data_IF_306171303543
#
_entry.id   IF_306171303543
#
_cell.length_a   1.000
_cell.length_b   1.000
_cell.length_c   1.000
_cell.angle_alpha   90.00
_cell.angle_beta   90.00
_cell.angle_gamma   90.00
#
_symmetry.space_group_name_H-M   'P 1'
#
loop_
_entity.id
_entity.type
_entity.pdbx_description
1 polymer ?
#
# COMPACT_ATOMS: atom_id res chain seq x y z
N UNK A 1 56.87 6.54 -82.40
CA UNK A 1 56.59 7.34 -81.43
C UNK A 1 55.80 8.46 -81.78
N UNK A 2 54.54 8.60 -81.68
CA UNK A 2 53.54 9.58 -81.66
C UNK A 2 51.70 8.73 -81.41
N UNK A 3 51.10 9.45 -81.11
CA UNK A 3 50.53 10.90 -80.10
C UNK A 3 49.30 10.73 -80.21
N UNK A 4 48.70 10.32 -79.09
CA UNK A 4 47.21 10.10 -78.65
C UNK A 4 46.54 11.83 -78.34
N UNK A 5 45.49 11.88 -78.81
CA UNK A 5 45.24 13.35 -77.82
C UNK A 5 44.34 13.24 -76.78
N UNK A 6 44.45 14.55 -76.01
CA UNK A 6 43.61 14.20 -74.41
C UNK A 6 42.59 14.96 -74.70
N UNK A 7 41.66 14.41 -73.70
CA UNK A 7 40.12 14.85 -73.89
C UNK A 7 40.57 15.51 -72.14
N UNK A 8 39.81 16.43 -72.35
CA UNK A 8 39.97 17.57 -71.07
C UNK A 8 37.93 17.06 -70.65
N UNK A 9 38.61 16.80 -69.28
CA UNK A 9 36.89 16.64 -68.65
C UNK A 9 35.97 18.13 -68.49
N UNK A 10 35.25 17.95 -68.28
CA UNK A 10 33.68 18.97 -67.82
C UNK A 10 33.86 19.42 -66.25
N UNK A 11 33.98 20.85 -66.36
CA UNK A 11 33.41 20.98 -64.67
C UNK A 11 32.65 21.12 -64.37
N UNK A 12 31.58 19.93 -64.20
CA UNK A 12 29.82 20.37 -62.93
C UNK A 12 30.07 21.49 -61.72
N UNK A 13 29.52 22.25 -62.14
CA UNK A 13 29.17 23.14 -60.67
C UNK A 13 28.45 22.55 -59.66
N UNK A 14 28.87 22.60 -58.79
CA UNK A 14 28.55 22.39 -57.37
C UNK A 14 27.70 23.62 -56.90
N UNK A 15 25.85 22.82 -56.32
CA UNK A 15 25.24 23.66 -55.65
C UNK A 15 25.81 24.47 -54.89
N UNK A 16 25.04 26.18 -54.65
CA UNK A 16 25.38 27.17 -53.60
C UNK A 16 24.88 26.30 -52.50
N UNK A 17 25.43 25.97 -51.39
CA UNK A 17 25.83 25.74 -49.84
C UNK A 17 24.72 26.94 -49.22
N UNK A 18 24.53 28.16 -49.31
CA UNK A 18 24.10 29.26 -48.58
C UNK A 18 22.32 28.89 -48.84
N UNK A 19 22.06 28.59 -50.12
CA UNK A 19 20.40 28.39 -50.43
C UNK A 19 19.86 27.23 -49.46
N UNK A 20 20.01 26.16 -49.22
CA UNK A 20 20.04 24.88 -48.66
C UNK A 20 19.51 25.18 -46.88
N UNK A 21 20.61 25.64 -46.47
CA UNK A 21 20.71 26.79 -45.09
C UNK A 21 19.86 27.55 -44.82
N UNK A 22 19.34 28.26 -46.03
CA UNK A 22 17.94 29.44 -45.57
C UNK A 22 16.71 28.30 -45.91
N UNK A 23 16.32 27.43 -46.40
CA UNK A 23 15.37 26.68 -46.77
C UNK A 23 15.05 25.71 -45.24
N UNK A 24 16.37 25.70 -44.83
CA UNK A 24 16.28 24.52 -43.35
C UNK A 24 15.92 25.31 -42.49
N UNK A 25 16.22 26.46 -42.06
CA UNK A 25 15.80 27.94 -41.31
C UNK A 25 14.80 27.63 -40.87
N UNK A 26 14.02 28.53 -42.82
CA UNK A 26 12.85 28.50 -42.76
C UNK A 26 11.55 27.71 -42.23
N UNK A 27 11.36 26.20 -42.10
CA UNK A 27 10.74 25.33 -42.13
C UNK A 27 10.83 24.92 -40.66
N UNK A 28 12.09 25.10 -39.85
CA UNK A 28 12.65 24.98 -38.28
C UNK A 28 11.46 25.82 -37.56
N UNK A 29 11.47 27.69 -38.18
CA UNK A 29 10.85 28.12 -37.45
C UNK A 29 9.01 27.92 -37.99
N UNK A 30 8.30 27.62 -38.70
CA UNK A 30 7.58 27.58 -39.21
C UNK A 30 6.96 26.77 -38.40
N UNK A 31 7.57 25.24 -38.03
CA UNK A 31 7.36 23.97 -37.07
C UNK A 31 6.91 24.58 -35.66
N UNK A 32 8.03 25.75 -35.42
CA UNK A 32 8.03 26.17 -33.92
C UNK A 32 6.56 27.19 -34.01
N UNK A 33 6.19 27.94 -35.16
CA UNK A 33 4.83 28.55 -34.84
C UNK A 33 3.84 28.21 -34.92
N UNK A 34 3.87 26.76 -35.72
CA UNK A 34 2.59 25.57 -36.03
C UNK A 34 2.56 25.40 -34.47
N UNK A 35 3.22 24.68 -33.53
CA UNK A 35 3.46 24.53 -32.31
C UNK A 35 2.90 26.00 -31.43
N UNK A 36 2.85 27.01 -31.70
CA UNK A 36 2.96 28.30 -30.40
C UNK A 36 1.16 28.53 -30.52
N UNK A 37 0.80 28.36 -31.99
CA UNK A 37 -0.65 28.52 -32.21
C UNK A 37 -1.41 27.70 -31.52
N UNK A 38 -1.10 26.27 -31.53
CA UNK A 38 -2.25 25.16 -30.90
C UNK A 38 -1.90 24.88 -29.60
N UNK A 39 -0.98 25.46 -28.97
CA UNK A 39 -0.75 25.36 -27.55
C UNK A 39 -2.03 26.94 -26.87
N UNK A 40 -1.51 27.92 -27.89
CA UNK A 40 -2.45 29.14 -27.65
C UNK A 40 -3.87 28.71 -27.39
N UNK A 41 -4.12 27.99 -28.73
CA UNK A 41 -5.91 27.71 -29.18
C UNK A 41 -6.04 26.70 -27.67
N UNK A 42 -5.24 26.08 -27.29
CA UNK A 42 -5.67 24.72 -26.12
C UNK A 42 -6.18 25.78 -24.79
N UNK A 43 -5.39 26.68 -24.81
CA UNK A 43 -5.42 27.26 -23.28
C UNK A 43 -6.53 28.33 -23.48
N UNK A 44 -7.34 29.14 -24.75
CA UNK A 44 -8.47 30.01 -24.43
C UNK A 44 -9.22 28.67 -24.42
N UNK A 45 -9.70 27.29 -24.81
CA UNK A 45 -10.58 26.59 -24.81
C UNK A 45 -10.70 26.30 -23.11
N UNK A 46 -9.36 26.25 -22.38
CA UNK A 46 -10.17 25.62 -21.16
C UNK A 46 -9.77 27.23 -20.72
N UNK A 47 -9.90 28.22 -20.78
CA UNK A 47 -10.47 29.33 -20.05
C UNK A 47 -11.84 29.63 -20.25
N UNK A 48 -12.64 29.29 -21.24
CA UNK A 48 -14.27 29.09 -21.92
C UNK A 48 -15.32 28.91 -21.12
N UNK A 49 -15.00 28.05 -20.40
CA UNK A 49 -15.82 27.76 -19.15
C UNK A 49 -16.45 28.10 -18.02
N UNK A 50 -17.57 29.31 -18.51
CA UNK A 50 -18.05 29.69 -17.22
C UNK A 50 -18.69 28.93 -16.63
N UNK A 51 -18.89 29.51 -14.95
CA UNK A 51 -19.63 28.30 -14.21
C UNK A 51 -21.06 28.70 -14.22
N UNK A 52 -21.70 27.87 -14.58
CA UNK A 52 -23.64 27.49 -14.20
C UNK A 52 -23.94 27.32 -12.63
N UNK A 53 -24.41 28.08 -12.06
CA UNK A 53 -24.65 27.81 -10.70
C UNK A 53 -26.10 27.54 -10.60
N UNK A 54 -25.83 26.52 -9.83
CA UNK A 54 -26.93 25.90 -9.28
C UNK A 54 -27.00 25.59 -7.35
N UNK A 55 -27.97 26.15 -6.51
CA UNK A 55 -27.81 25.75 -4.88
C UNK A 55 -28.22 24.24 -4.65
N UNK A 56 -27.89 23.65 -3.70
CA UNK A 56 -28.27 22.91 -3.22
C UNK A 56 -29.55 22.04 -2.78
N UNK A 57 -30.39 21.13 -2.36
CA UNK A 57 -31.28 20.71 -1.87
C UNK A 57 -30.63 19.95 -0.43
N UNK A 58 -31.08 20.55 0.36
CA UNK A 58 -31.41 19.88 2.01
C UNK A 58 -31.90 18.13 1.80
N UNK A 59 -31.61 16.95 2.31
CA UNK A 59 -32.28 16.92 3.52
C UNK A 59 -31.26 15.48 3.91
N UNK A 60 -31.21 15.09 5.12
CA UNK A 60 -31.66 14.55 6.62
C UNK A 60 -30.81 12.73 6.18
N UNK A 61 -29.46 12.45 6.86
CA UNK A 61 -29.70 12.15 8.06
C UNK A 61 -28.74 11.67 8.75
N UNK A 62 -27.91 12.13 9.83
CA UNK A 62 -27.07 12.39 10.78
C UNK A 62 -27.40 12.11 12.31
N UNK A 63 -27.76 11.09 13.01
CA UNK A 63 -28.14 11.01 14.29
C UNK A 63 -26.89 11.54 15.27
N UNK A 64 -26.60 12.45 15.62
CA UNK A 64 -25.48 12.69 16.70
C UNK A 64 -26.30 12.72 18.11
N UNK A 65 -25.50 11.93 19.37
CA UNK A 65 -26.01 11.91 20.68
C UNK A 65 -25.81 13.20 21.53
N UNK A 66 -27.27 13.17 22.10
CA UNK A 66 -27.42 14.39 22.59
C UNK A 66 -26.78 14.67 24.09
N UNK A 67 -26.37 15.41 24.60
CA UNK A 67 -25.42 15.58 26.27
C UNK A 67 -26.69 16.44 26.91
N UNK A 68 -27.10 16.17 27.66
CA UNK A 68 -27.78 16.64 28.97
C UNK A 68 -27.37 16.73 30.57
N UNK A 69 -26.56 18.03 30.59
CA UNK A 69 -26.81 18.84 32.22
C UNK A 69 -26.20 20.11 31.97
N UNK A 70 -26.44 20.98 32.39
CA UNK A 70 -27.34 20.84 33.88
C UNK A 70 -28.17 21.69 34.41
N UNK A 71 -28.57 21.97 35.70
CA UNK A 71 -29.99 23.14 35.60
C UNK A 71 -30.46 22.86 37.63
N UNK A 72 -29.80 22.86 38.10
CA UNK A 72 -30.15 23.47 40.15
C UNK A 72 -31.91 23.85 40.35
N UNK A 73 -31.75 22.74 41.35
CA UNK A 73 -32.59 23.24 42.86
C UNK A 73 -33.91 22.48 42.76
N UNK A 74 -34.98 22.43 44.04
CA UNK A 74 -34.25 23.08 45.50
C UNK A 74 -35.18 22.11 46.79
N UNK A 75 -34.94 22.20 47.94
CA UNK A 75 -35.48 21.25 49.35
C UNK A 75 -35.97 20.16 49.44
N UNK A 76 -35.46 19.79 50.98
CA UNK A 76 -35.88 18.32 51.14
C UNK A 76 -36.70 18.89 52.57
N UNK A 77 -37.16 17.80 53.38
CA UNK A 77 -36.49 17.61 54.65
C UNK A 77 -36.22 15.85 55.22
N UNK A 78 -35.47 15.98 55.97
CA UNK A 78 -34.96 14.68 57.26
C UNK A 78 -35.97 13.51 57.52
N UNK A 79 -35.01 12.96 57.18
CA UNK A 79 -34.56 11.60 58.56
C UNK A 79 -35.60 10.86 59.41
N UNK A 80 -35.44 9.29 60.15
CA UNK A 80 -34.36 9.01 60.26
C UNK A 80 -34.22 7.29 60.16
N UNK A 81 -33.37 6.20 59.81
CA UNK A 81 -32.78 5.43 60.76
C UNK A 81 -33.06 3.67 60.05
N UNK A 82 -32.50 3.01 60.21
CA UNK A 82 -32.03 2.07 60.75
C UNK A 82 -30.79 0.72 60.20
N UNK A 83 -29.64 0.14 60.92
CA UNK A 83 -29.05 -0.31 60.72
C UNK A 83 -29.31 -2.07 60.37
N UNK A 84 -28.68 -2.78 59.53
CA UNK A 84 -28.87 -3.70 59.07
C UNK A 84 -27.64 -4.79 57.90
N UNK A 85 -26.86 -4.87 58.94
CA UNK A 85 -25.69 -6.22 58.32
C UNK A 85 -25.71 -7.58 58.24
N UNK A 86 -25.99 -8.53 57.22
CA UNK A 86 -25.65 -10.37 57.90
C UNK A 86 -24.12 -10.59 57.40
N UNK A 87 -23.81 -11.64 58.55
CA UNK A 87 -22.55 -12.21 58.69
C UNK A 87 -21.91 -12.79 57.54
N UNK A 88 -20.51 -12.55 57.55
CA UNK A 88 -19.33 -13.72 56.63
C UNK A 88 -19.61 -15.38 57.34
N UNK A 89 -19.10 -16.50 56.40
CA UNK A 89 -19.16 -17.45 56.87
C UNK A 89 -17.89 -17.91 55.97
N UNK A 90 -16.42 -18.62 56.81
CA UNK A 90 -15.54 -19.00 55.90
C UNK A 90 -15.21 -20.30 55.71
N UNK A 91 -14.59 -20.79 54.80
CA UNK A 91 -13.87 -22.00 54.23
C UNK A 91 -14.57 -23.12 53.35
N UNK A 92 -14.34 -23.71 52.83
CA UNK A 92 -13.98 -24.19 51.40
C UNK A 92 -12.41 -24.25 50.54
N UNK A 93 -11.64 -25.22 50.20
CA UNK A 93 -10.49 -25.09 49.53
C UNK A 93 -11.13 -25.68 48.22
N UNK A 94 -10.92 -24.79 47.16
CA UNK A 94 -10.89 -24.37 45.94
C UNK A 94 -9.38 -24.72 45.30
N UNK A 95 -9.04 -26.32 44.69
CA UNK A 95 -7.78 -26.61 43.94
C UNK A 95 -7.71 -26.05 42.21
N UNK A 96 -6.53 -25.64 42.23
CA UNK A 96 -5.87 -25.77 40.60
C UNK A 96 -6.66 -25.60 39.82
N UNK A 97 -5.87 -24.25 39.12
CA UNK A 97 -6.26 -24.89 37.42
C UNK A 97 -7.26 -24.02 36.75
N UNK A 98 -7.98 -22.62 36.84
CA UNK A 98 -8.80 -22.04 36.03
C UNK A 98 -8.28 -21.04 34.77
N UNK A 99 -7.80 -21.96 33.68
CA UNK A 99 -7.85 -20.85 32.57
C UNK A 99 -8.89 -19.68 32.08
N UNK A 100 -8.26 -19.16 32.00
CA UNK A 100 -8.61 -17.52 31.52
C UNK A 100 -10.26 -17.48 30.71
N UNK A 101 -11.27 -16.84 31.17
CA UNK A 101 -12.78 -17.45 30.20
C UNK A 101 -12.28 -16.70 28.86
N UNK A 102 -13.01 -17.32 27.69
CA UNK A 102 -13.11 -16.74 26.53
C UNK A 102 -13.68 -15.19 26.55
N UNK A 103 -12.96 -13.95 25.58
CA UNK A 103 -13.35 -12.94 25.83
C UNK A 103 -14.66 -12.88 24.69
N UNK A 104 -15.81 -13.21 24.84
CA UNK A 104 -16.77 -13.09 24.09
C UNK A 104 -17.35 -11.58 23.56
N UNK A 105 -17.23 -11.20 22.49
CA UNK A 105 -17.36 -10.28 21.77
C UNK A 105 -16.18 -9.94 20.74
N UNK A 106 -15.30 -10.28 20.57
CA UNK A 106 -14.39 -9.92 19.74
C UNK A 106 -14.41 -10.75 18.39
N UNK A 107 -14.74 -10.20 16.78
CA UNK A 107 -14.49 -11.58 16.65
C UNK A 107 -13.08 -12.08 16.24
N UNK A 108 -12.64 -13.51 16.12
CA UNK A 108 -11.87 -14.44 16.11
C UNK A 108 -10.88 -13.74 14.54
N UNK A 109 -9.48 -13.76 15.83
CA UNK A 109 -8.07 -13.54 14.44
C UNK A 109 -6.83 -14.70 14.84
N UNK A 110 -6.37 -15.07 13.82
CA UNK A 110 -5.53 -16.15 14.01
C UNK A 110 -3.97 -15.20 14.14
N UNK A 111 -3.34 -15.27 15.21
CA UNK A 111 -2.38 -14.86 16.10
C UNK A 111 -0.91 -15.81 16.27
N UNK A 112 0.38 -15.36 16.04
CA UNK A 112 1.23 -15.42 16.86
C UNK A 112 1.20 -15.61 18.39
N UNK A 113 1.50 -16.07 19.20
CA UNK A 113 1.96 -16.11 20.80
C UNK A 113 2.69 -15.03 20.84
N UNK A 114 2.20 -14.30 22.07
CA UNK A 114 3.01 -13.26 22.83
C UNK A 114 2.70 -11.87 22.33
N UNK A 115 3.27 -10.98 22.74
CA UNK A 115 2.71 -9.18 22.93
C UNK A 115 2.88 -8.76 21.48
N UNK A 116 2.14 -7.80 21.37
CA UNK A 116 1.56 -7.30 20.02
C UNK A 116 2.17 -5.59 20.48
N UNK A 117 3.28 -5.02 20.90
CA UNK A 117 3.42 -3.44 20.99
C UNK A 117 2.62 -2.55 20.29
N UNK A 118 1.82 -1.86 20.46
CA UNK A 118 0.76 -0.63 19.45
C UNK A 118 1.95 0.81 19.04
N UNK A 119 2.82 0.48 19.71
CA UNK A 119 4.23 1.52 19.89
C UNK A 119 5.45 1.28 20.26
N UNK A 120 6.27 1.90 18.94
CA UNK A 120 7.46 1.42 19.10
C UNK A 120 8.53 2.86 19.39
N UNK A 121 9.97 2.89 19.77
CA UNK A 121 10.84 4.01 19.60
C UNK A 121 10.91 4.86 18.48
N UNK A 122 10.29 4.43 17.11
CA UNK A 122 10.33 4.76 15.93
C UNK A 122 12.26 4.20 15.32
N UNK A 123 12.93 3.75 15.93
CA UNK A 123 14.21 3.49 15.59
C UNK A 123 14.01 1.79 14.81
N UNK A 124 14.83 1.46 13.71
CA UNK A 124 15.06 0.49 12.45
C UNK A 124 16.06 -1.00 13.07
N UNK A 125 16.23 -2.12 12.55
CA UNK A 125 17.02 -2.52 12.56
C UNK A 125 16.69 -3.17 10.79
N UNK A 126 17.77 -4.17 10.49
CA UNK A 126 17.64 -4.29 8.76
C UNK A 126 18.11 -5.78 9.27
N UNK A 127 17.81 -6.37 7.78
CA UNK A 127 18.26 -7.55 7.38
C UNK A 127 19.51 -7.10 6.61
N UNK A 128 20.83 -7.41 7.06
CA UNK A 128 21.99 -7.43 6.44
C UNK A 128 22.05 -8.19 5.18
N UNK A 129 21.02 -9.22 5.36
CA UNK A 129 22.16 -10.67 4.46
C UNK A 129 21.63 -10.02 2.97
N UNK A 130 22.56 -9.77 1.71
CA UNK A 130 21.53 -10.46 0.74
C UNK A 130 20.54 -11.49 0.62
N UNK A 131 20.11 -11.07 -0.31
CA UNK A 131 18.83 -12.07 -1.27
C UNK A 131 19.72 -12.42 -2.56
N UNK A 132 18.85 -13.52 -3.08
CA UNK A 132 18.88 -13.75 -4.41
C UNK A 132 18.47 -13.16 -5.43
N UNK A 133 18.75 -12.79 -6.97
CA UNK A 133 17.93 -12.18 -7.84
C UNK A 133 16.65 -13.35 -8.50
N UNK A 134 15.52 -12.71 -7.74
CA UNK A 134 14.32 -13.01 -8.20
C UNK A 134 13.91 -12.62 -9.26
N UNK A 135 13.59 -13.78 -10.15
CA UNK A 135 12.94 -13.21 -11.36
C UNK A 135 14.14 -13.78 -12.56
N UNK A 136 13.88 -14.27 -13.88
CA UNK A 136 14.54 -14.26 -14.79
C UNK A 136 15.03 -12.95 -15.73
N UNK A 137 13.74 -12.11 -16.01
CA UNK A 137 13.94 -11.00 -16.72
C UNK A 137 13.47 -9.68 -16.44
N UNK A 138 13.80 -8.49 -17.46
CA UNK A 138 13.39 -7.69 -16.92
C UNK A 138 14.42 -6.72 -15.66
N UNK A 139 13.86 -5.57 -15.35
CA UNK A 139 13.97 -4.47 -14.57
C UNK A 139 14.58 -4.73 -12.95
N UNK A 140 15.22 -4.88 -13.16
CA UNK A 140 16.04 -5.41 -11.75
C UNK A 140 15.79 -3.79 -10.22
N UNK A 141 14.70 -4.00 -9.73
CA UNK A 141 14.84 -3.17 -8.43
C UNK A 141 15.32 -3.75 -7.46
N UNK A 142 16.18 -3.05 -6.47
CA UNK A 142 16.99 -3.54 -4.85
C UNK A 142 15.75 -3.56 -3.55
N UNK A 143 15.54 -4.09 -2.83
CA UNK A 143 14.96 -3.46 -1.48
C UNK A 143 15.89 -3.94 -0.50
N UNK A 144 15.53 -2.89 0.34
CA UNK A 144 15.94 -3.39 1.82
C UNK A 144 14.85 -3.73 2.47
N UNK A 145 15.09 -4.72 3.79
CA UNK A 145 13.99 -4.86 4.70
C UNK A 145 14.44 -4.73 5.83
N UNK A 146 13.19 -3.91 6.72
CA UNK A 146 13.37 -3.06 8.16
C UNK A 146 12.44 -3.82 8.87
N UNK A 147 13.05 -3.55 10.40
CA UNK A 147 12.21 -4.06 11.60
C UNK A 147 12.27 -3.40 12.52
N UNK A 148 10.89 -2.33 13.27
CA UNK A 148 11.03 -1.21 13.78
C UNK A 148 11.55 -1.84 15.34
N UNK A 149 12.80 -1.61 16.02
CA UNK A 149 12.90 -2.10 17.44
C UNK A 149 11.49 -2.06 18.04
N UNK A 150 11.73 -2.62 19.55
CA UNK A 150 10.99 -3.02 20.17
C UNK A 150 9.65 -3.84 19.81
N UNK A 151 9.29 -3.90 18.88
CA UNK A 151 8.30 -5.13 17.83
C UNK A 151 8.25 -6.35 18.26
N UNK A 152 9.67 -6.81 18.93
CA UNK A 152 9.60 -8.47 18.76
C UNK A 152 9.72 -9.09 18.09
N UNK A 153 9.75 -8.81 16.88
CA UNK A 153 10.48 -9.24 15.61
C UNK A 153 11.63 -9.41 15.15
N UNK A 154 11.75 -10.18 14.58
CA UNK A 154 13.03 -10.39 14.36
C UNK A 154 13.76 -10.25 12.66
N UNK A 155 14.48 -8.97 12.39
CA UNK A 155 14.28 -8.64 11.06
C UNK A 155 15.38 -9.53 10.11
N UNK A 156 16.02 -11.08 10.38
CA UNK A 156 16.44 -11.82 9.37
C UNK A 156 15.10 -12.85 9.14
N UNK A 157 13.89 -12.65 9.95
CA UNK A 157 12.98 -13.77 9.50
C UNK A 157 11.80 -13.39 9.40
N UNK A 158 11.33 -12.04 9.48
CA UNK A 158 10.84 -10.88 8.61
C UNK A 158 11.48 -11.07 7.00
N UNK A 159 12.90 -10.21 6.73
CA UNK A 159 13.78 -10.81 5.59
C UNK A 159 13.37 -11.98 4.60
N UNK A 160 13.00 -13.34 5.53
CA UNK A 160 12.63 -14.42 4.83
C UNK A 160 11.79 -14.59 4.28
N UNK A 161 10.84 -14.39 5.29
CA UNK A 161 9.30 -14.15 4.56
C UNK A 161 9.17 -13.34 3.78
N UNK A 162 9.05 -12.43 3.47
CA UNK A 162 9.46 -10.99 2.29
C UNK A 162 10.14 -11.97 1.58
N UNK A 163 11.11 -12.38 1.11
CA UNK A 163 11.68 -13.28 0.22
C UNK A 163 11.22 -14.04 -0.24
N UNK A 164 10.12 -15.34 0.22
CA UNK A 164 9.45 -15.75 0.07
C UNK A 164 8.16 -15.67 -0.19
N UNK A 165 7.62 -14.58 0.33
CA UNK A 165 6.67 -14.39 -0.78
C UNK A 165 6.76 -13.50 -1.73
N UNK A 166 8.01 -12.81 -2.38
CA UNK A 166 7.71 -12.44 -3.78
C UNK A 166 8.81 -13.38 -4.57
N UNK A 167 9.06 -14.19 -3.66
CA UNK A 167 9.48 -15.49 -4.74
C UNK A 167 8.81 -16.73 -4.62
N UNK A 168 7.73 -16.75 -4.68
CA UNK A 168 6.42 -17.77 -4.37
C UNK A 168 6.30 -17.13 -5.97
N UNK A 169 5.40 -18.92 -6.14
CA UNK A 169 4.58 -19.45 -7.31
C UNK A 169 3.13 -18.12 -7.49
N UNK A 170 3.57 -17.17 -8.80
CA UNK A 170 2.42 -16.42 -8.67
C UNK A 170 2.83 -14.54 -7.93
N UNK A 171 4.09 -14.77 -7.55
CA UNK A 171 4.65 -13.42 -7.29
C UNK A 171 5.08 -12.55 -8.55
N UNK A 172 5.29 -11.18 -8.32
CA UNK A 172 5.50 -9.74 -9.20
C UNK A 172 6.35 -10.47 -10.19
N UNK A 173 7.43 -10.89 -9.71
CA UNK A 173 8.49 -11.43 -10.84
C UNK A 173 8.14 -12.67 -11.99
N UNK A 174 7.15 -13.03 -11.58
CA UNK A 174 6.50 -14.29 -12.57
C UNK A 174 5.92 -13.60 -14.05
N UNK A 175 5.64 -12.04 -13.96
CA UNK A 175 5.94 -11.24 -15.01
C UNK A 175 6.76 -10.71 -15.94
N UNK A 176 7.44 -11.82 -15.83
CA UNK A 176 8.93 -11.51 -16.29
C UNK A 176 9.46 -10.65 -17.20
N UNK A 177 9.41 -9.18 -16.44
CA UNK A 177 9.77 -8.18 -16.76
C UNK A 177 10.29 -7.14 -15.40
N UNK A 178 10.04 -7.81 -14.01
CA UNK A 178 10.45 -7.11 -13.17
C UNK A 178 11.82 -8.39 -12.20
N UNK A 179 12.89 -8.18 -11.94
CA UNK A 179 13.91 -8.55 -10.88
C UNK A 179 13.45 -8.36 -9.44
N UNK A 180 13.58 -8.55 -8.40
CA UNK A 180 14.16 -8.03 -7.04
C UNK A 180 15.13 -8.65 -6.24
N UNK A 181 16.07 -8.13 -5.71
CA UNK A 181 16.95 -8.23 -4.87
C UNK A 181 16.65 -7.71 -3.59
N UNK A 182 16.75 -8.47 -2.80
CA UNK A 182 17.08 -7.67 -1.19
C UNK A 182 18.51 -7.79 -0.88
N UNK A 183 18.88 -6.47 -0.46
CA UNK A 183 20.15 -6.28 -0.61
C UNK A 183 20.63 -5.46 1.28
N UNK A 184 21.69 -5.37 1.41
CA UNK A 184 21.88 -4.76 2.67
C UNK A 184 21.57 -2.86 3.31
N UNK A 185 21.58 -3.02 4.72
CA UNK A 185 21.29 -1.43 4.42
C UNK A 185 21.91 -0.40 3.72
N UNK A 186 23.57 -0.84 4.13
CA UNK A 186 24.61 -0.01 3.20
C UNK A 186 24.07 0.31 1.56
N UNK A 187 23.73 -0.61 1.20
CA UNK A 187 23.65 -0.82 -0.59
C UNK A 187 22.65 -0.13 -0.85
N UNK A 188 22.93 0.08 -2.27
CA UNK A 188 21.75 1.21 -3.07
C UNK A 188 20.66 0.07 -3.33
N UNK A 189 19.29 1.11 -3.04
CA UNK A 189 18.23 0.48 -3.33
C UNK A 189 17.00 0.99 -3.93
N UNK A 190 15.95 0.91 -4.48
CA UNK A 190 15.08 1.24 -4.79
C UNK A 190 13.81 1.79 -4.27
N UNK A 191 13.67 0.46 -2.69
CA UNK A 191 12.73 0.67 -2.42
C UNK A 191 13.47 0.22 -1.04
N UNK A 192 12.35 0.04 0.52
CA UNK A 192 12.61 -0.42 1.84
C UNK A 192 11.45 -1.25 1.88
N UNK A 193 11.39 -2.37 2.69
CA UNK A 193 10.07 -2.89 3.06
C UNK A 193 10.66 -3.35 4.81
N UNK A 194 9.27 -2.19 5.47
CA UNK A 194 9.08 -1.76 6.60
C UNK A 194 8.17 -2.89 7.28
N UNK A 195 8.58 -3.51 9.10
CA UNK A 195 7.35 -3.74 9.25
C UNK A 195 7.64 -2.83 10.65
N UNK A 196 6.45 -2.25 11.09
CA UNK A 196 6.29 -1.23 12.45
C UNK A 196 5.01 -1.46 12.55
N UNK A 197 5.27 -1.03 14.03
CA UNK A 197 4.32 -1.01 15.28
C UNK A 197 2.80 -0.24 14.39
N UNK A 198 1.47 -0.52 15.12
CA UNK A 198 0.26 0.29 14.73
C UNK A 198 0.53 2.02 14.27
N UNK A 199 0.78 2.40 15.86
CA UNK A 199 1.25 3.54 15.36
C UNK A 199 2.79 4.25 14.68
N UNK A 200 3.46 4.18 14.53
CA UNK A 200 4.73 4.21 13.41
C UNK A 200 4.02 3.72 12.33
N UNK A 201 3.23 2.64 11.87
CA UNK A 201 2.83 2.33 10.66
C UNK A 201 1.93 3.87 10.45
N UNK A 202 0.89 3.91 11.49
CA UNK A 202 0.15 5.09 10.69
C UNK A 202 0.91 6.46 10.65
N UNK A 203 1.73 6.83 11.45
CA UNK A 203 3.10 8.20 11.27
C UNK A 203 3.31 8.04 9.75
N UNK A 204 4.04 6.84 9.28
CA UNK A 204 4.83 6.89 8.44
C UNK A 204 3.64 6.82 6.90
N UNK A 205 2.71 6.31 7.15
CA UNK A 205 1.86 6.01 5.70
C UNK A 205 0.98 7.42 6.00
N UNK A 206 0.75 8.33 6.90
CA UNK A 206 0.30 9.82 7.05
C UNK A 206 1.27 10.92 6.36
N UNK A 207 2.59 10.31 7.01
CA UNK A 207 3.54 11.37 5.80
C UNK A 207 3.45 10.72 4.39
N UNK A 208 3.04 9.84 4.14
CA UNK A 208 3.09 9.29 2.77
C UNK A 208 1.80 9.62 2.13
N UNK A 209 1.00 10.54 3.01
CA UNK A 209 -0.58 10.98 2.00
C UNK A 209 -1.56 9.93 2.33
N UNK A 210 -1.41 8.87 3.19
CA UNK A 210 -2.29 7.31 2.74
C UNK A 210 -2.59 7.52 4.41
N UNK A 211 -4.20 7.77 4.88
CA UNK A 211 -4.64 7.16 6.06
C UNK A 211 -5.20 5.92 6.17
N UNK A 212 -4.54 5.08 7.56
CA UNK A 212 -4.89 3.60 7.43
C UNK A 212 -5.47 2.98 8.36
N UNK A 213 -6.32 4.31 8.78
CA UNK A 213 -7.00 4.50 10.01
C UNK A 213 -8.58 3.38 10.06
N UNK A 214 -8.55 2.25 11.03
CA UNK A 214 -10.20 2.15 10.79
C UNK A 214 -10.97 2.29 12.30
N UNK A 215 -11.66 2.91 12.46
CA UNK A 215 -12.56 3.45 14.03
C UNK A 215 -11.44 4.14 14.88
N UNK A 216 -10.94 5.40 14.01
CA UNK A 216 -9.60 6.22 14.51
C UNK A 216 -8.27 5.56 14.68
N UNK A 217 -8.05 4.34 14.99
CA UNK A 217 -7.16 3.61 14.71
C UNK A 217 -6.28 2.90 13.51
N UNK A 218 -4.89 3.12 13.57
CA UNK A 218 -4.15 2.57 12.05
C UNK A 218 -4.05 0.90 12.07
N UNK A 219 -4.85 0.35 11.21
CA UNK A 219 -5.33 -0.86 10.88
C UNK A 219 -5.08 -1.67 9.62
N UNK A 220 -4.83 -1.00 8.32
CA UNK A 220 -4.48 -1.86 7.43
C UNK A 220 -2.77 -1.72 7.15
N UNK A 221 -2.05 -1.93 6.20
CA UNK A 221 -0.85 -1.56 5.80
C UNK A 221 -0.91 -0.20 4.96
N UNK A 222 0.08 0.17 4.47
CA UNK A 222 0.61 1.17 3.09
C UNK A 222 1.66 0.94 2.57
N UNK A 223 1.75 1.47 1.48
CA UNK A 223 2.79 2.37 0.49
C UNK A 223 2.99 4.16 0.93
N UNK A 224 4.09 4.18 0.79
CA UNK A 224 4.63 5.71 1.18
C UNK A 224 5.89 5.95 -0.17
N UNK A 225 6.10 6.75 -0.70
CA UNK A 225 7.44 7.00 -1.72
C UNK A 225 8.31 6.30 -1.17
N UNK A 226 9.19 5.31 -2.38
CA UNK A 226 10.03 3.98 -1.60
C UNK A 226 9.64 3.26 -0.40
N UNK A 227 8.68 3.61 0.51
CA UNK A 227 8.54 3.28 1.50
C UNK A 227 7.35 1.91 1.68
N UNK A 228 7.70 1.02 1.78
CA UNK A 228 6.63 -0.48 1.52
C UNK A 228 6.62 -0.92 3.33
N UNK A 229 5.55 -0.64 3.83
CA UNK A 229 5.01 -0.48 5.45
C UNK A 229 4.35 -1.31 5.91
N UNK A 230 4.28 -2.28 6.44
CA UNK A 230 3.31 -3.59 7.09
C UNK A 230 3.31 -2.94 8.48
N UNK A 231 1.87 -2.85 8.84
CA UNK A 231 1.73 -2.52 9.92
C UNK A 231 1.89 -4.24 10.59
N UNK A 232 2.71 -4.35 12.21
CA UNK A 232 2.92 -5.35 12.77
C UNK A 232 1.27 -5.88 13.41
N UNK A 233 0.24 -5.07 13.06
CA UNK A 233 -0.76 -5.96 13.56
C UNK A 233 -1.59 -6.59 12.29
N UNK A 234 -1.50 -6.19 11.73
CA UNK A 234 -1.46 -7.07 10.65
C UNK A 234 -0.50 -8.11 9.78
N UNK A 235 1.06 -7.91 10.24
CA UNK A 235 1.69 -9.02 10.51
C UNK A 235 1.43 -10.16 11.53
N UNK A 236 1.18 -9.69 12.82
CA UNK A 236 1.25 -10.86 13.94
C UNK A 236 -0.45 -11.49 14.21
N UNK A 237 -1.13 -10.86 13.30
CA UNK A 237 -2.95 -11.18 13.50
C UNK A 237 -3.71 -10.85 11.97
N UNK A 238 -4.07 -11.69 11.68
CA UNK A 238 -5.26 -11.96 10.59
C UNK A 238 -6.42 -10.98 10.78
N UNK A 239 -7.01 -11.52 9.85
CA UNK A 239 -8.65 -10.05 9.98
C UNK A 239 -9.48 -11.36 9.84
N UNK A 240 -11.07 -11.03 10.58
CA UNK A 240 -12.07 -11.96 10.82
C UNK A 240 -12.70 -12.67 9.86
N UNK A 241 -12.58 -12.12 8.57
CA UNK A 241 -12.71 -12.94 7.40
C UNK A 241 -12.14 -13.56 7.17
N UNK A 242 -11.02 -13.52 7.24
CA UNK A 242 -9.32 -14.68 6.93
C UNK A 242 -9.84 -15.94 7.56
N UNK A 243 -10.33 -15.68 8.82
CA UNK A 243 -10.24 -16.72 9.39
C UNK A 243 -11.81 -17.83 9.32
N UNK A 244 -12.71 -17.50 9.01
CA UNK A 244 -14.28 -17.28 8.59
C UNK A 244 -14.13 -18.05 7.06
N UNK A 245 -13.06 -17.94 6.25
CA UNK A 245 -12.62 -18.49 5.12
C UNK A 245 -11.47 -19.53 5.56
N UNK A 246 -11.38 -19.97 6.58
CA UNK A 246 -10.12 -20.64 6.81
C UNK A 246 -8.66 -20.41 5.95
N UNK A 247 -8.10 -19.45 5.89
CA UNK A 247 -6.95 -19.03 5.41
C UNK A 247 -6.29 -18.62 6.76
N UNK A 248 -5.14 -19.52 6.11
CA UNK A 248 -3.78 -19.97 7.26
C UNK A 248 -3.17 -18.65 7.54
N UNK A 249 -2.63 -17.91 8.57
CA UNK A 249 -1.49 -16.71 8.79
C UNK A 249 -0.69 -16.38 8.08
N UNK A 250 -0.19 -17.42 7.27
CA UNK A 250 1.07 -17.23 6.31
C UNK A 250 0.91 -16.84 5.15
N UNK A 251 -0.67 -17.14 4.83
CA UNK A 251 -1.60 -17.12 3.29
C UNK A 251 -1.96 -15.66 3.45
N UNK A 252 -2.16 -14.85 4.68
CA UNK A 252 -2.86 -13.54 4.60
C UNK A 252 -1.40 -12.82 4.58
N UNK A 253 -0.42 -12.69 5.02
CA UNK A 253 1.06 -12.13 4.87
C UNK A 253 1.47 -12.01 4.12
N UNK A 254 1.81 -13.18 3.11
CA UNK A 254 2.25 -13.23 1.71
C UNK A 254 1.01 -12.23 0.71
N UNK A 255 -0.31 -12.27 1.30
CA UNK A 255 -1.22 -11.36 0.17
C UNK A 255 -0.59 -9.61 0.71
N UNK A 256 -0.65 -9.41 2.08
CA UNK A 256 -0.08 -8.10 2.60
C UNK A 256 1.33 -7.60 2.01
N UNK A 257 2.30 -8.40 1.86
CA UNK A 257 3.90 -8.01 0.99
C UNK A 257 3.25 -7.70 -0.58
N UNK A 258 2.60 -8.62 -1.16
CA UNK A 258 2.41 -8.29 -2.38
C UNK A 258 1.85 -7.22 -2.52
N UNK A 259 0.45 -7.30 -1.79
CA UNK A 259 -0.27 -6.14 -2.22
C UNK A 259 0.68 -4.85 -1.87
N UNK A 260 0.96 -4.24 -0.83
CA UNK A 260 1.99 -3.18 -0.85
C UNK A 260 2.64 -3.00 -1.78
N UNK A 261 3.88 -3.79 -1.99
CA UNK A 261 4.65 -3.93 -3.10
C UNK A 261 4.40 -3.86 -4.50
N UNK A 262 3.47 -4.45 -4.67
CA UNK A 262 2.10 -3.80 -5.52
C UNK A 262 1.98 -2.82 -6.14
N UNK A 263 1.71 -1.93 -4.72
CA UNK A 263 1.60 -0.55 -4.55
C UNK A 263 2.89 0.56 -4.78
N UNK A 264 4.24 -0.34 -4.58
CA UNK A 264 5.80 0.14 -4.44
C UNK A 264 5.73 -0.31 -6.31
N UNK A 265 5.06 -1.10 -7.00
CA UNK A 265 5.51 -1.36 -8.40
C UNK A 265 4.57 -0.57 -9.32
N UNK A 266 3.71 0.43 -8.84
CA UNK A 266 2.55 1.20 -9.26
C UNK A 266 1.24 0.62 -9.92
N UNK A 267 0.96 -0.33 -9.08
CA UNK A 267 -0.42 -1.02 -9.01
C UNK A 267 -1.15 -0.14 -7.98
N UNK A 268 -2.55 0.33 -8.80
CA UNK A 268 -3.64 0.87 -7.72
C UNK A 268 -4.64 -0.28 -7.22
N UNK A 269 -5.63 0.27 -6.73
CA UNK A 269 -6.51 -0.99 -6.08
C UNK A 269 -7.57 -1.62 -7.01
N UNK A 270 -7.74 -2.71 -6.79
CA UNK A 270 -8.53 -3.50 -7.92
C UNK A 270 -9.90 -3.64 -6.88
N UNK A 271 -11.26 -4.36 -8.00
CA UNK A 271 -12.51 -4.51 -7.17
C UNK A 271 -12.46 -6.59 -7.68
N UNK A 272 -13.12 -7.12 -6.52
CA UNK A 272 -13.33 -8.34 -6.65
C UNK A 272 -14.44 -8.62 -8.16
N UNK A 273 -13.97 -9.22 -9.10
CA UNK A 273 -14.29 -9.37 -10.33
C UNK A 273 -15.84 -10.37 -10.50
N UNK A 274 -16.16 -10.98 -9.33
CA UNK A 274 -17.31 -11.90 -9.42
C UNK A 274 -17.39 -12.85 -8.11
N UNK A 275 -18.48 -12.77 -7.26
CA UNK A 275 -18.31 -13.24 -5.85
C UNK A 275 -18.21 -14.97 -6.44
N UNK A 276 -17.16 -16.26 -5.55
CA UNK A 276 -16.60 -17.27 -5.74
C UNK A 276 -15.42 -16.69 -7.00
N UNK A 277 -15.02 -16.08 -7.19
CA UNK A 277 -13.35 -16.09 -7.87
C UNK A 277 -12.28 -15.53 -7.14
N UNK A 278 -11.31 -15.69 -6.91
CA UNK A 278 -10.42 -15.58 -6.26
C UNK A 278 -10.52 -13.96 -6.42
N UNK A 279 -10.04 -12.93 -5.51
CA UNK A 279 -9.38 -11.93 -5.01
C UNK A 279 -8.30 -11.17 -5.69
N UNK A 280 -8.33 -10.32 -7.13
CA UNK A 280 -6.97 -9.67 -7.09
C UNK A 280 -6.09 -9.30 -6.02
N UNK A 281 -4.65 -9.55 -6.27
CA UNK A 281 -3.88 -9.27 -4.94
C UNK A 281 -4.05 -7.85 -4.79
N UNK A 282 -4.66 -7.29 -5.62
CA UNK A 282 -4.31 -5.35 -5.70
C UNK A 282 -6.34 -4.74 -5.02
N UNK A 283 -6.88 -6.03 -4.39
CA UNK A 283 -7.89 -5.72 -3.82
C UNK A 283 -7.68 -5.58 -2.21
N UNK A 284 -8.15 -4.69 -1.48
CA UNK A 284 -8.11 -4.23 -0.03
C UNK A 284 -8.28 -5.61 1.03
N UNK A 285 -8.11 -7.11 0.49
CA UNK A 285 -8.49 -8.46 1.14
C UNK A 285 -8.60 -8.01 2.91
N UNK A 286 -7.53 -7.33 3.51
CA UNK A 286 -7.62 -7.00 4.27
C UNK A 286 -8.60 -6.24 5.32
N UNK A 287 -9.44 -5.37 4.63
CA UNK A 287 -10.98 -4.78 5.11
C UNK A 287 -11.91 -5.76 4.70
N UNK A 288 -12.15 -6.04 3.42
CA UNK A 288 -13.19 -7.28 3.23
C UNK A 288 -12.88 -8.34 1.82
N UNK A 289 -13.56 -8.90 1.53
CA UNK A 289 -13.48 -10.38 0.43
C UNK A 289 -14.44 -9.86 -0.03
N UNK A 290 -15.74 -9.58 -0.17
CA UNK A 290 -17.20 -8.83 -0.89
C UNK A 290 -17.27 -10.54 -1.58
N UNK A 291 -17.29 -11.76 -1.31
CA UNK A 291 -17.45 -12.87 -1.69
C UNK A 291 -16.44 -13.50 -2.81
N UNK A 292 -15.39 -12.36 -2.63
CA UNK A 292 -14.41 -13.42 -3.76
C UNK A 292 -13.50 -14.20 -2.73
N UNK A 293 -12.83 -15.53 -3.23
CA UNK A 293 -12.07 -16.64 -2.26
C UNK A 293 -10.15 -15.88 -2.45
N UNK A 294 -10.01 -15.81 -1.01
CA UNK A 294 -8.79 -14.93 -0.72
C UNK A 294 -7.74 -15.12 -1.89
N UNK A 295 -6.86 -14.58 -2.03
CA UNK A 295 -5.75 -14.92 -2.52
C UNK A 295 -4.47 -13.98 -2.51
N UNK A 296 -3.00 -14.34 -2.31
CA UNK A 296 -2.26 -13.80 -1.77
C UNK A 296 -0.81 -13.37 -3.19
N UNK A 297 -1.61 -13.82 -4.61
CA UNK A 297 -0.86 -13.41 -5.42
C UNK A 297 -1.29 -12.77 -6.50
N UNK A 298 -0.29 -12.07 -7.39
CA UNK A 298 -0.78 -11.71 -8.48
C UNK A 298 -0.67 -12.11 -9.98
N UNK A 299 -0.02 -13.00 -10.07
CA UNK A 299 -0.32 -14.05 -10.65
C UNK A 299 -0.61 -15.46 -11.11
N UNK A 300 -1.86 -16.03 -11.87
CA UNK A 300 -2.18 -17.20 -11.26
C UNK A 300 -2.38 -17.89 -13.27
N UNK A 301 -1.92 -18.93 -13.38
CA UNK A 301 -2.14 -19.85 -14.35
C UNK A 301 -0.91 -19.19 -15.60
N UNK A 302 -0.31 -18.61 -15.44
CA UNK A 302 0.96 -17.69 -15.77
C UNK A 302 0.42 -16.04 -16.55
N UNK A 303 -0.66 -16.00 -15.89
CA UNK A 303 -1.18 -14.29 -16.28
C UNK A 303 -1.37 -13.57 -15.01
N UNK A 304 -1.39 -12.40 -15.09
CA UNK A 304 -1.78 -11.57 -14.28
C UNK A 304 -3.31 -11.60 -13.80
N UNK A 305 -3.28 -11.90 -12.62
CA UNK A 305 -5.19 -12.16 -11.95
C UNK A 305 -5.72 -10.81 -11.84
N UNK A 306 -6.06 -10.14 -12.70
CA UNK A 306 -6.41 -8.79 -12.23
C UNK A 306 -7.96 -8.72 -12.11
N UNK A 307 -8.79 -7.41 -11.31
CA UNK A 307 -10.17 -7.38 -11.37
C UNK A 307 -9.98 -5.50 -12.12
N UNK A 308 -11.78 -5.83 -12.20
CA UNK A 308 -11.72 -4.00 -12.25
C UNK A 308 -11.05 -3.21 -11.73
N UNK A 309 -10.51 -2.06 -12.04
CA UNK A 309 -9.78 -0.78 -11.37
C UNK A 309 -10.97 -0.39 -10.11
N UNK A 310 -10.20 0.18 -9.13
CA UNK A 310 -11.35 1.06 -7.77
C UNK A 310 -11.27 2.29 -8.78
#
# INVERSE_FOLDING_TARGET
MTGMPGFLPCRASRPDSSSAARAARRRTLLSLAALAACVLAGVVLMTARSPVGGGPPADMAALAVDQVAPGVGVAAPSSPGVEGSPPAVPGGPAALGGSPPPESGVPPVLRIPGPVPSAGGGGFRYDDRPGEVLGAAGRLRRYRVAVERESGENARDFGAAVQEALAGPGSWVDGGRLRLQRVPASARHDFTVYLATARTAGQMCAAGGVDIRVGGRPYTSCRAPGKVIINLDRWRLSVPHFVAAEVPLRVYRTYVVNHEVGHELGHRHERCPKRGRPAPVMMQQTLFLNGCVANPWPYRDGRRYAGPPL
#
